data_IF_302081005442
#
_entry.id   IF_302081005442
#
_cell.length_a   1.000
_cell.length_b   1.000
_cell.length_c   1.000
_cell.angle_alpha   90.00
_cell.angle_beta   90.00
_cell.angle_gamma   90.00
#
_symmetry.space_group_name_H-M   'P 1'
#
loop_
_entity.id
_entity.type
_entity.pdbx_description
1 polymer ?
#
# COMPACT_ATOMS: atom_id res chain seq x y z
N UNK A 1 0.40 -18.92 -14.79
CA UNK A 1 -0.55 -19.11 -15.23
C UNK A 1 -1.58 -17.84 -15.17
N UNK A 2 -1.47 -16.29 -15.81
CA UNK A 2 -2.12 -15.38 -16.09
C UNK A 2 -3.21 -15.11 -17.06
N UNK A 3 -3.24 -16.05 -18.28
CA UNK A 3 -3.93 -16.25 -19.27
C UNK A 3 -5.03 -16.05 -19.37
N UNK A 4 -5.62 -16.80 -17.97
CA UNK A 4 -7.64 -16.57 -18.49
C UNK A 4 -8.41 -16.26 -17.08
N UNK A 5 -8.28 -14.78 -16.77
CA UNK A 5 -8.94 -14.37 -16.30
C UNK A 5 -9.29 -13.20 -17.04
N UNK A 6 -10.56 -12.27 -16.61
CA UNK A 6 -11.23 -11.35 -17.48
C UNK A 6 -10.35 -10.43 -17.69
N UNK A 7 -9.77 -9.88 -16.42
CA UNK A 7 -8.67 -8.70 -16.20
C UNK A 7 -7.51 -9.01 -17.13
N UNK A 8 -7.23 -9.95 -17.97
CA UNK A 8 -5.93 -10.25 -18.50
C UNK A 8 -6.29 -9.79 -19.29
N UNK A 9 -7.35 -9.66 -20.00
CA UNK A 9 -7.98 -9.36 -21.54
C UNK A 9 -8.30 -7.53 -21.49
N UNK A 10 -8.79 -7.08 -20.13
CA UNK A 10 -8.90 -5.82 -19.86
C UNK A 10 -7.43 -5.22 -19.97
N UNK A 11 -6.75 -6.12 -19.17
CA UNK A 11 -5.42 -5.50 -19.13
C UNK A 11 -4.80 -5.13 -20.38
N UNK A 12 -4.65 -6.22 -21.10
CA UNK A 12 -4.22 -6.19 -22.71
C UNK A 12 -4.65 -5.17 -23.35
N UNK A 13 -5.87 -4.49 -23.76
CA UNK A 13 -6.86 -3.73 -23.63
C UNK A 13 -6.15 -1.94 -23.51
N UNK A 14 -5.81 -1.86 -21.96
CA UNK A 14 -5.75 -0.77 -21.08
C UNK A 14 -3.92 -0.31 -21.65
N UNK A 15 -3.25 -1.58 -21.89
CA UNK A 15 -1.65 -1.53 -22.11
C UNK A 15 -1.59 -1.12 -23.37
N UNK A 16 -2.88 -1.21 -24.66
CA UNK A 16 -2.96 -0.65 -25.78
C UNK A 16 -3.28 0.69 -25.72
N UNK A 17 -4.10 0.95 -24.77
CA UNK A 17 -4.46 2.73 -24.74
C UNK A 17 -3.31 3.94 -24.46
N UNK A 18 -2.18 2.91 -23.67
CA UNK A 18 -1.15 3.71 -23.15
C UNK A 18 0.20 3.39 -24.21
N UNK A 19 0.04 3.06 -25.55
CA UNK A 19 0.62 3.00 -26.82
C UNK A 19 1.95 2.16 -26.49
N UNK A 20 1.93 0.82 -25.20
CA UNK A 20 2.49 -0.23 -25.16
C UNK A 20 2.05 -1.51 -26.15
N UNK A 21 1.61 -1.55 -27.27
CA UNK A 21 0.96 -2.64 -27.71
C UNK A 21 1.88 -3.95 -28.30
N UNK A 22 2.94 -3.66 -27.57
CA UNK A 22 4.12 -4.98 -27.90
C UNK A 22 4.25 -5.76 -26.84
N UNK A 23 3.57 -5.34 -25.47
CA UNK A 23 4.07 -5.88 -24.26
C UNK A 23 5.67 -5.32 -23.34
N UNK A 24 5.87 -5.61 -22.05
CA UNK A 24 6.92 -4.62 -21.00
C UNK A 24 8.53 -5.20 -22.21
N UNK A 25 9.24 -3.94 -22.59
CA UNK A 25 10.19 -4.31 -23.07
C UNK A 25 11.28 -4.64 -21.73
N UNK A 26 11.96 -5.79 -22.98
CA UNK A 26 13.02 -7.12 -22.32
C UNK A 26 14.02 -6.47 -21.23
N UNK A 27 14.28 -4.90 -21.32
CA UNK A 27 14.62 -4.09 -20.06
C UNK A 27 14.37 -3.90 -19.05
N UNK A 28 12.79 -3.98 -18.95
CA UNK A 28 12.16 -4.11 -17.55
C UNK A 28 12.85 -5.14 -15.96
N UNK A 29 13.83 -6.08 -16.41
CA UNK A 29 13.79 -6.90 -15.66
C UNK A 29 12.92 -7.45 -14.85
N UNK A 30 11.71 -8.03 -15.11
CA UNK A 30 10.04 -8.51 -15.16
C UNK A 30 10.32 -9.57 -14.32
N UNK A 31 11.71 -10.33 -15.16
CA UNK A 31 11.47 -11.55 -14.12
C UNK A 31 12.38 -11.96 -13.15
N UNK A 32 13.30 -10.93 -12.97
CA UNK A 32 13.75 -9.95 -11.60
C UNK A 32 12.48 -9.63 -10.25
N UNK A 33 11.44 -8.73 -10.92
CA UNK A 33 10.92 -8.48 -10.21
C UNK A 33 9.84 -9.34 -9.81
N UNK A 34 9.52 -9.99 -10.24
CA UNK A 34 8.58 -11.68 -10.42
C UNK A 34 8.78 -12.07 -9.26
N UNK A 35 10.47 -12.45 -8.88
CA UNK A 35 11.25 -13.53 -8.06
C UNK A 35 11.38 -12.73 -6.61
N UNK A 36 10.93 -10.94 -6.53
CA UNK A 36 11.13 -10.61 -5.40
C UNK A 36 10.10 -10.06 -4.83
N UNK A 37 9.06 -9.35 -5.87
CA UNK A 37 7.74 -8.60 -5.62
C UNK A 37 6.47 -9.33 -5.87
N UNK A 38 6.42 -10.37 -6.65
CA UNK A 38 5.37 -11.44 -7.14
C UNK A 38 4.78 -10.60 -8.11
N UNK A 39 5.02 -9.87 -9.12
CA UNK A 39 4.13 -9.22 -9.99
C UNK A 39 5.39 -8.69 -11.47
N UNK A 40 4.44 -8.74 -12.80
CA UNK A 40 4.89 -8.83 -13.94
C UNK A 40 3.94 -8.26 -14.96
N UNK A 41 2.92 -7.00 -14.57
CA UNK A 41 2.16 -6.54 -15.36
C UNK A 41 2.49 -5.00 -15.40
N UNK A 42 2.84 -4.31 -15.92
CA UNK A 42 2.78 -2.84 -16.06
C UNK A 42 1.32 -2.15 -15.61
N UNK A 43 0.13 -2.38 -16.19
CA UNK A 43 -0.75 -1.86 -15.71
C UNK A 43 -0.77 -2.10 -14.11
N UNK A 44 -0.25 -2.70 -13.34
CA UNK A 44 -0.95 -2.78 -12.05
C UNK A 44 0.44 -2.13 -11.69
N UNK A 45 1.30 -1.89 -12.37
CA UNK A 45 2.64 -0.63 -11.58
C UNK A 45 1.96 0.87 -11.96
N UNK A 46 0.83 1.21 -12.58
CA UNK A 46 0.52 2.18 -13.00
C UNK A 46 -0.66 2.51 -12.10
N UNK A 47 -1.42 2.12 -11.30
CA UNK A 47 -2.24 2.23 -10.52
C UNK A 47 -1.49 2.68 -9.26
N UNK A 48 -0.07 3.32 -9.20
CA UNK A 48 0.18 3.23 -8.01
C UNK A 48 0.31 5.04 -7.48
N UNK A 49 -0.07 5.24 -6.35
CA UNK A 49 -0.41 6.95 -6.09
C UNK A 49 0.86 6.21 -4.47
N UNK A 50 2.17 5.94 -4.17
CA UNK A 50 2.54 6.21 -3.39
C UNK A 50 3.74 5.21 -2.84
N UNK A 51 4.95 5.11 -2.03
CA UNK A 51 5.65 4.12 -1.90
C UNK A 51 4.81 2.94 -1.63
N UNK A 52 5.46 1.77 -1.83
CA UNK A 52 4.24 0.40 -0.89
C UNK A 52 5.88 0.02 -0.01
N UNK A 53 6.25 0.64 0.27
CA UNK A 53 7.29 0.12 1.25
C UNK A 53 7.66 1.86 1.95
N UNK A 54 7.32 1.59 3.54
CA UNK A 54 7.17 2.63 4.49
C UNK A 54 7.92 2.63 5.27
N UNK A 55 9.24 3.31 5.83
CA UNK A 55 10.91 3.35 6.25
C UNK A 55 9.91 4.18 7.88
N UNK A 56 9.70 3.59 9.00
CA UNK A 56 9.35 4.08 10.04
C UNK A 56 10.24 3.97 11.08
N UNK A 57 11.47 5.01 11.74
CA UNK A 57 12.55 4.52 12.75
C UNK A 57 13.64 3.32 11.90
N UNK A 58 13.43 2.26 12.54
CA UNK A 58 14.48 1.19 12.81
C UNK A 58 13.76 0.23 11.31
N UNK A 59 12.35 0.21 11.18
CA UNK A 59 11.70 -0.88 10.35
C UNK A 59 11.11 -0.37 8.96
N UNK A 60 10.58 -1.21 8.46
CA UNK A 60 10.43 -1.04 7.01
C UNK A 60 9.29 -1.86 6.64
N UNK A 61 8.41 -1.60 6.02
CA UNK A 61 6.78 -1.62 6.08
C UNK A 61 6.55 -2.15 4.78
N UNK A 62 6.12 -3.54 4.27
CA UNK A 62 5.43 -3.89 3.35
C UNK A 62 4.25 -4.06 3.25
N UNK A 63 3.31 -3.38 2.10
CA UNK A 63 1.70 -4.29 2.04
C UNK A 63 2.06 -4.54 0.89
N UNK A 64 2.82 -5.50 0.21
CA UNK A 64 2.54 -6.06 -1.20
C UNK A 64 1.44 -7.48 -0.64
N UNK A 65 0.63 -7.93 -2.01
CA UNK A 65 -0.07 -9.19 -1.94
C UNK A 65 -0.58 -9.19 -0.64
N UNK A 66 -1.48 -10.54 -0.78
CA UNK A 66 -2.26 -10.30 0.91
C UNK A 66 -1.99 -10.36 2.34
N UNK A 67 -0.36 -10.00 2.37
CA UNK A 67 0.26 -10.34 3.66
C UNK A 67 1.12 -8.35 3.71
N UNK A 68 1.13 -8.06 5.24
CA UNK A 68 1.47 -7.04 5.08
C UNK A 68 2.67 -6.84 6.52
N UNK A 69 4.03 -6.99 5.92
CA UNK A 69 5.37 -7.16 6.19
C UNK A 69 5.91 -6.60 7.45
N UNK A 70 6.02 -6.03 8.51
CA UNK A 70 7.58 -5.35 8.83
C UNK A 70 9.21 -6.18 9.26
N UNK A 71 9.88 -5.73 8.46
CA UNK A 71 11.29 -6.15 8.25
C UNK A 71 11.92 -5.20 9.22
N UNK A 72 13.25 -5.58 9.59
CA UNK A 72 14.21 -4.76 9.97
C UNK A 72 14.72 -4.03 9.13
N UNK A 73 14.76 -2.96 9.28
CA UNK A 73 15.45 -1.99 7.99
C UNK A 73 16.75 -1.96 7.72
N UNK A 74 17.55 -2.48 8.93
CA UNK A 74 19.57 -2.79 8.72
C UNK A 74 19.69 -4.08 7.88
N UNK A 75 18.93 -5.14 9.10
CA UNK A 75 19.11 -6.75 8.41
C UNK A 75 18.34 -6.85 7.06
N UNK A 76 16.52 -6.66 7.09
CA UNK A 76 16.03 -7.14 6.41
C UNK A 76 15.34 -8.15 6.70
N UNK A 77 15.59 -8.59 7.70
CA UNK A 77 14.93 -9.71 8.93
C UNK A 77 13.65 -9.38 9.36
N UNK A 78 12.71 -10.80 8.94
CA UNK A 78 10.93 -10.39 9.19
C UNK A 78 10.82 -10.25 10.46
N UNK A 79 10.36 -8.83 11.25
CA UNK A 79 10.43 -8.66 12.34
C UNK A 79 8.93 -9.35 12.94
N UNK A 80 7.73 -8.79 12.19
CA UNK A 80 6.48 -9.79 11.93
C UNK A 80 6.00 -9.39 10.44
N UNK A 81 4.64 -10.12 10.61
CA UNK A 81 3.92 -10.31 9.73
C UNK A 81 2.76 -10.93 9.93
N UNK A 82 1.60 -10.39 9.02
CA UNK A 82 -0.47 -10.07 9.11
C UNK A 82 -0.92 -10.45 7.67
N UNK A 83 -2.10 -11.52 7.86
CA UNK A 83 -2.46 -11.46 6.49
C UNK A 83 -3.56 -10.27 6.60
N UNK A 84 -4.25 -10.02 5.29
CA UNK A 84 -5.31 -9.49 5.13
C UNK A 84 -6.18 -10.31 4.40
N UNK A 85 -7.69 -9.92 4.93
CA UNK A 85 -8.93 -10.45 4.32
C UNK A 85 -8.87 -10.23 2.79
N UNK A 86 -9.16 -10.92 1.85
CA UNK A 86 -9.64 -10.77 1.02
C UNK A 86 -8.83 -11.90 -0.42
N UNK A 87 -9.53 -11.75 -1.51
CA UNK A 87 -8.61 -12.25 -2.62
C UNK A 87 -7.78 -11.55 -3.50
N UNK A 88 -6.11 -11.52 -2.93
CA UNK A 88 -5.04 -10.67 -3.68
C UNK A 88 -5.43 -10.96 -5.49
N UNK A 89 -5.46 -12.48 -6.21
CA UNK A 89 -5.63 -13.05 -6.84
C UNK A 89 -6.90 -11.70 -8.25
N UNK A 90 -7.91 -11.41 -7.37
CA UNK A 90 -9.15 -11.49 -7.70
C UNK A 90 -9.07 -9.66 -7.84
N UNK A 91 -8.19 -9.07 -6.84
CA UNK A 91 -8.08 -7.94 -6.55
C UNK A 91 -6.66 -6.83 -7.24
N UNK A 92 -6.39 -7.47 -8.48
CA UNK A 92 -4.73 -7.47 -8.67
C UNK A 92 -3.14 -7.43 -8.25
N UNK A 93 -3.50 -8.40 -7.03
CA UNK A 93 -2.40 -8.58 -6.65
C UNK A 93 -2.23 -8.38 -5.54
N UNK A 94 -2.68 -7.46 -4.88
CA UNK A 94 -2.34 -7.02 -3.82
C UNK A 94 -3.61 -6.29 -3.07
N UNK A 95 -3.81 -6.41 -1.84
CA UNK A 95 -5.31 -5.92 -0.90
C UNK A 95 -5.69 -4.68 0.05
N UNK A 96 -3.71 -4.18 0.35
CA UNK A 96 -3.84 -2.70 0.58
C UNK A 96 -3.09 -1.48 -0.36
N UNK A 97 -3.76 -0.88 0.19
CA UNK A 97 -3.10 0.92 -0.27
C UNK A 97 -1.95 0.95 0.30
N UNK A 98 -0.79 1.77 -0.21
CA UNK A 98 0.43 2.04 0.64
C UNK A 98 0.33 2.47 1.82
N UNK A 99 1.11 1.54 2.87
CA UNK A 99 1.23 2.45 4.01
C UNK A 99 1.76 3.70 4.24
N UNK A 100 1.06 4.61 5.45
CA UNK A 100 1.46 5.69 5.77
C UNK A 100 1.56 5.82 7.48
N UNK A 101 2.57 6.41 7.85
CA UNK A 101 2.54 6.51 9.13
C UNK A 101 2.30 7.86 9.64
N UNK A 102 2.00 8.34 11.07
CA UNK A 102 1.43 9.22 11.96
C UNK A 102 1.79 8.90 13.23
N UNK A 103 2.84 9.77 13.79
CA UNK A 103 2.78 9.61 15.54
C UNK A 103 3.79 8.09 15.74
N UNK A 104 3.25 7.22 16.32
CA UNK A 104 3.48 6.12 16.50
C UNK A 104 2.84 5.11 15.89
N UNK A 105 2.30 5.04 15.06
CA UNK A 105 1.83 4.20 14.12
C UNK A 105 1.50 4.03 12.79
N UNK A 106 1.43 2.98 12.25
CA UNK A 106 1.62 2.60 10.75
C UNK A 106 -0.15 2.62 10.56
N UNK A 107 -0.73 3.34 9.07
CA UNK A 107 -2.28 2.99 8.85
C UNK A 107 -2.14 2.43 7.57
N UNK A 108 -3.14 1.53 7.62
CA UNK A 108 -3.07 1.06 6.80
C UNK A 108 -4.59 1.28 5.61
N UNK A 109 -4.83 1.28 4.67
CA UNK A 109 -5.91 1.54 4.18
C UNK A 109 -5.93 0.17 3.75
N UNK A 110 -7.30 -1.14 3.34
CA UNK A 110 -7.50 -1.48 2.33
C UNK A 110 -8.80 -1.93 1.63
N UNK A 111 -8.55 -3.14 0.43
CA UNK A 111 -9.58 -2.97 -0.26
C UNK A 111 -11.36 -3.26 0.23
N UNK A 112 -11.13 -4.60 1.31
CA UNK A 112 -12.47 -4.49 2.03
C UNK A 112 -12.43 -3.28 2.58
N UNK A 113 -12.35 -2.17 2.71
CA UNK A 113 -12.78 -0.54 2.65
C UNK A 113 -12.62 -0.53 4.54
N UNK A 114 -11.57 -1.07 5.03
CA UNK A 114 -10.99 -1.00 6.73
C UNK A 114 -9.94 0.08 6.63
N UNK A 115 -10.03 0.69 7.58
CA UNK A 115 -8.85 1.30 7.90
C UNK A 115 -8.23 0.85 8.97
N UNK A 116 -6.77 0.12 9.20
CA UNK A 116 -6.22 -0.58 10.31
C UNK A 116 -5.09 0.32 10.53
N UNK A 117 -4.85 0.68 12.47
CA UNK A 117 -3.92 1.05 12.85
C UNK A 117 -3.24 0.04 13.51
N UNK A 118 -1.79 0.15 13.37
CA UNK A 118 -0.72 -0.92 13.51
C UNK A 118 0.56 -0.56 14.38
N UNK A 119 0.68 -1.15 15.55
CA UNK A 119 1.84 -1.26 15.84
C UNK A 119 3.05 -1.08 15.34
N UNK A 120 4.08 -0.07 15.35
CA UNK A 120 5.63 -0.59 14.33
C UNK A 120 6.19 -1.09 14.91
N UNK A 121 6.39 -2.05 16.41
CA UNK A 121 7.29 -2.62 16.82
C UNK A 121 6.66 -4.15 16.89
N UNK A 122 5.19 -4.47 17.62
CA UNK A 122 4.91 -5.53 17.22
C UNK A 122 4.27 -6.00 15.92
N UNK A 123 3.53 -5.75 15.42
CA UNK A 123 2.59 -5.70 14.19
C UNK A 123 0.87 -6.09 14.31
N UNK A 124 1.13 -5.56 16.34
CA UNK A 124 -0.76 -5.85 16.39
C UNK A 124 -1.31 -4.98 15.81
N UNK A 125 -2.52 -5.23 15.44
CA UNK A 125 -3.76 -4.18 14.94
C UNK A 125 -4.14 -3.60 16.05
N UNK A 126 -4.37 -2.59 16.22
CA UNK A 126 -4.90 -1.50 17.62
C UNK A 126 -6.63 -1.15 17.38
N UNK A 127 -6.60 -0.82 16.70
CA UNK A 127 -7.74 0.14 16.17
C UNK A 127 -8.41 0.02 14.76
N UNK A 128 -9.43 -0.62 14.41
CA UNK A 128 -10.01 -0.59 13.34
C UNK A 128 -11.00 0.33 12.76
N UNK A 129 -11.32 1.13 11.32
CA UNK A 129 -12.22 2.19 11.19
C UNK A 129 -12.76 1.51 10.18
N UNK A 130 -14.24 2.08 9.93
CA UNK A 130 -14.67 1.29 8.40
C UNK A 130 -14.96 2.28 7.76
N UNK A 131 -14.35 2.15 6.62
CA UNK A 131 -14.60 3.41 5.10
C UNK A 131 -15.58 2.55 4.31
N UNK A 132 -16.31 1.97 4.76
CA UNK A 132 -17.47 1.07 3.69
C UNK A 132 -16.80 0.63 2.44
N UNK A 133 -16.04 1.37 1.98
CA UNK A 133 -15.64 1.41 0.10
C UNK A 133 -13.93 1.16 0.26
N UNK A 134 -13.68 0.42 -1.12
CA UNK A 134 -12.12 -0.60 -1.09
C UNK A 134 -11.43 1.07 -1.22
N UNK A 135 -10.24 1.07 -0.18
CA UNK A 135 -9.27 1.80 -0.59
C UNK A 135 -7.85 1.45 -1.14
N UNK A 136 -7.53 2.19 -2.33
CA UNK A 136 -6.28 1.90 -3.29
C UNK A 136 -5.46 2.87 -3.01
N UNK A 137 -5.65 3.92 -2.13
CA UNK A 137 -5.07 5.71 -2.31
C UNK A 137 -4.52 5.81 -0.90
N UNK A 138 -3.41 5.95 -0.97
CA UNK A 138 -2.78 6.05 0.43
C UNK A 138 -3.35 7.41 1.36
N UNK A 139 -3.77 6.61 2.52
CA UNK A 139 -4.02 7.45 3.64
C UNK A 139 -3.18 8.54 4.20
N UNK A 140 -3.70 9.81 3.76
CA UNK A 140 -3.24 11.17 4.34
C UNK A 140 -4.03 11.35 6.04
N UNK A 141 -3.09 11.55 7.11
CA UNK A 141 -3.08 11.58 8.66
C UNK A 141 -2.55 13.30 9.03
N UNK A 142 -3.65 13.76 9.46
CA UNK A 142 -3.68 14.75 10.06
C UNK A 142 -4.39 15.30 11.36
N UNK A 143 -3.73 15.74 12.27
CA UNK A 143 -4.15 15.75 13.95
C UNK A 143 -5.63 14.81 14.19
N UNK A 144 -5.44 13.84 14.04
CA UNK A 144 -6.64 13.11 14.76
C UNK A 144 -7.60 12.54 13.47
N UNK A 145 -7.30 13.07 12.32
CA UNK A 145 -8.52 12.74 10.78
C UNK A 145 -7.45 11.93 9.99
N UNK A 146 -8.01 10.86 9.26
CA UNK A 146 -7.67 10.39 8.56
C UNK A 146 -8.19 10.51 7.01
N UNK A 147 -7.58 10.67 6.04
CA UNK A 147 -8.32 11.03 4.56
C UNK A 147 -8.27 9.76 3.91
N UNK A 148 -9.56 9.42 3.41
CA UNK A 148 -8.80 8.66 2.20
C UNK A 148 -9.44 8.88 1.00
N UNK A 149 -8.73 8.63 -0.33
CA UNK A 149 -9.54 8.17 -1.47
C UNK A 149 -9.73 6.98 -2.11
N UNK A 150 -11.32 6.82 -2.40
CA UNK A 150 -11.73 5.08 -2.18
C UNK A 150 -11.79 4.80 -3.99
N UNK A 151 -11.86 3.71 -4.16
CA UNK A 151 -11.95 3.49 -5.82
C UNK A 151 -12.90 3.63 -6.29
N UNK A 152 -14.95 4.05 -6.11
CA UNK A 152 -15.60 4.63 -6.22
C UNK A 152 -15.88 5.70 -6.35
N UNK A 153 -14.73 6.52 -6.07
CA UNK A 153 -14.54 8.24 -6.41
C UNK A 153 -15.21 8.86 -4.90
N UNK A 154 -14.97 8.43 -4.57
CA UNK A 154 -15.26 9.08 -3.12
C UNK A 154 -14.19 9.61 -1.79
N UNK A 155 -14.18 10.71 -1.30
CA UNK A 155 -13.01 10.93 -0.05
C UNK A 155 -13.93 10.70 0.77
N UNK A 156 -13.17 10.07 1.84
CA UNK A 156 -13.67 9.59 3.16
C UNK A 156 -12.74 10.15 3.85
N UNK A 157 -13.55 11.09 5.12
CA UNK A 157 -12.62 11.57 6.57
C UNK A 157 -12.78 10.93 7.39
N UNK A 158 -12.73 10.09 7.97
CA UNK A 158 -12.69 9.95 9.87
C UNK A 158 -11.74 10.37 11.03
N UNK A 159 -12.54 11.06 11.84
CA UNK A 159 -12.21 11.65 12.97
C UNK A 159 -11.56 10.13 14.14
N UNK A 160 -10.72 10.07 14.44
CA UNK A 160 -9.91 9.02 15.12
C UNK A 160 -10.02 9.40 16.26
N UNK A 161 -10.46 10.30 17.20
CA UNK A 161 -10.19 10.91 18.04
C UNK A 161 -9.09 11.24 19.29
N UNK A 162 -8.07 10.58 18.07
CA UNK A 162 -6.59 10.33 18.65
C UNK A 162 -5.64 11.10 18.34
N UNK A 163 -5.68 12.71 18.91
CA UNK A 163 -4.93 13.59 17.98
C UNK A 163 -3.30 13.15 18.03
N UNK A 164 -2.85 12.15 18.85
CA UNK A 164 -1.51 11.43 18.77
C UNK A 164 -0.80 11.02 17.06
N UNK A 165 -2.45 11.03 15.87
CA UNK A 165 -2.21 10.55 14.89
C UNK A 165 -2.07 11.47 14.13
N UNK A 166 -0.69 12.32 14.14
CA UNK A 166 -0.18 13.45 13.43
C UNK A 166 1.32 13.67 12.81
N UNK A 167 1.72 14.30 12.12
CA UNK A 167 2.99 14.55 11.94
C UNK A 167 3.46 13.27 10.45
N UNK A 168 2.13 13.62 9.71
CA UNK A 168 2.24 12.39 8.23
C UNK A 168 3.61 13.09 7.62
N UNK A 169 4.33 11.50 7.15
CA UNK A 169 5.70 12.18 6.47
C UNK A 169 5.25 12.05 5.34
N UNK A 170 5.07 13.00 3.99
CA UNK A 170 4.52 13.17 2.66
C UNK A 170 5.75 12.45 1.55
N UNK A 171 5.36 12.71 0.41
CA UNK A 171 6.26 12.39 -0.64
C UNK A 171 6.63 13.41 -1.10
N UNK A 172 7.93 14.16 -1.39
CA UNK A 172 8.26 15.51 -1.84
C UNK A 172 8.44 16.36 -0.35
N UNK A 173 8.73 15.77 0.99
CA UNK A 173 9.68 17.10 1.75
C UNK A 173 10.82 16.52 1.80
N UNK A 174 11.53 17.56 1.72
CA UNK A 174 13.77 17.03 1.77
C UNK A 174 14.01 16.32 2.83
N UNK A 175 14.93 15.62 2.45
CA UNK A 175 15.84 14.79 3.54
C UNK A 175 16.30 15.62 5.07
N UNK A 176 16.01 16.86 5.05
CA UNK A 176 16.20 17.80 5.79
C UNK A 176 15.29 17.97 7.28
N UNK A 177 14.09 17.21 7.38
CA UNK A 177 13.57 17.49 8.17
C UNK A 177 12.61 15.80 8.57
N UNK A 178 13.86 14.85 8.40
CA UNK A 178 13.39 13.80 9.49
C UNK A 178 12.85 14.11 11.10
N UNK A 179 12.10 13.97 11.43
CA UNK A 179 11.49 14.45 13.23
C UNK A 179 12.22 13.79 13.83
N UNK A 180 12.81 14.46 14.36
CA UNK A 180 13.21 14.66 16.36
C UNK A 180 12.19 15.01 16.85
N UNK A 181 11.80 13.24 17.54
CA UNK A 181 11.00 13.03 18.56
C UNK A 181 11.85 11.67 19.24
#
# INVERSE_FOLDING_TARGET
MQKKSSYGKQSLSDDAANGFGAGAPASANASKAARNIGQSSVSSLQAFQGSRILRFGALSVSSMGDEVVGLDAATGKKAWSFKLAGDAKAAGGFLAAPPAAAGNRIIIGTLAGKIETVEPKSGVRKKVYDARHPIRSQPVIHDGWIYVGTTDGWLIAIDTGDRSLTGWTTWGKDAARTGRM
#
